data_IF_677592076837
#
_entry.id   IF_677592076837
#
_cell.length_a   1.000
_cell.length_b   1.000
_cell.length_c   1.000
_cell.angle_alpha   90.00
_cell.angle_beta   90.00
_cell.angle_gamma   90.00
#
_symmetry.space_group_name_H-M   'P 1'
#
loop_
_entity.id
_entity.type
_entity.pdbx_description
1 polymer ?
#
# COMPACT_ATOMS: atom_id res chain seq x y z
N UNK A 1 2.51 -25.48 21.63
CA UNK A 1 3.28 -26.13 20.60
C UNK A 1 4.31 -24.98 20.61
N UNK A 2 5.83 -25.09 20.50
CA UNK A 2 6.27 -23.80 20.44
C UNK A 2 7.10 -23.66 19.19
N UNK A 3 6.98 -23.65 17.84
CA UNK A 3 7.46 -23.63 16.99
C UNK A 3 8.40 -22.25 16.96
N UNK A 4 9.41 -23.02 16.68
CA UNK A 4 10.91 -22.31 15.65
C UNK A 4 10.56 -21.58 14.48
N UNK A 5 10.48 -20.15 14.73
CA UNK A 5 10.67 -19.54 13.78
C UNK A 5 12.15 -18.76 13.47
N UNK A 6 12.23 -18.68 12.27
CA UNK A 6 14.15 -18.60 12.37
C UNK A 6 13.34 -17.20 10.59
N UNK A 7 13.83 -16.32 10.56
CA UNK A 7 14.19 -15.20 9.89
C UNK A 7 15.62 -15.03 9.13
N UNK A 8 15.84 -14.29 8.17
CA UNK A 8 17.11 -13.90 7.96
C UNK A 8 16.81 -12.71 8.03
N UNK A 9 18.74 -11.89 8.57
CA UNK A 9 18.49 -10.19 8.45
C UNK A 9 19.70 -10.31 7.81
N UNK A 10 19.21 -9.25 6.73
CA UNK A 10 20.14 -8.73 5.86
C UNK A 10 20.66 -7.28 6.12
N UNK A 11 21.65 -6.90 5.97
CA UNK A 11 22.41 -5.86 5.57
C UNK A 11 22.15 -4.82 4.54
N UNK A 12 21.97 -3.87 4.67
CA UNK A 12 21.76 -2.93 3.42
C UNK A 12 22.24 -1.59 3.50
N UNK A 13 23.74 -0.92 2.66
CA UNK A 13 23.76 -0.01 2.74
C UNK A 13 24.24 1.04 1.60
N UNK A 14 24.35 2.21 1.23
CA UNK A 14 24.38 3.02 -0.04
C UNK A 14 25.55 3.68 0.43
N UNK A 15 26.56 3.76 -0.44
CA UNK A 15 28.02 3.97 -0.57
C UNK A 15 27.66 5.50 -1.34
N UNK A 16 28.48 6.87 -0.96
CA UNK A 16 28.43 7.56 -1.82
C UNK A 16 30.18 8.36 -1.73
N UNK A 17 30.58 8.80 -3.07
CA UNK A 17 31.49 9.30 -2.96
C UNK A 17 31.62 10.81 -4.21
N UNK A 18 32.74 11.10 -4.08
CA UNK A 18 32.82 12.45 -4.36
C UNK A 18 34.21 12.74 -5.11
N UNK A 19 34.02 13.29 -6.71
CA UNK A 19 35.50 13.05 -7.21
C UNK A 19 35.54 15.15 -7.12
N UNK A 20 37.39 15.01 -7.20
CA UNK A 20 37.95 16.23 -7.06
C UNK A 20 37.50 17.19 -7.57
N UNK A 21 37.10 17.30 -8.65
CA UNK A 21 36.45 18.02 -9.67
C UNK A 21 35.19 18.91 -9.22
N UNK A 22 34.02 17.67 -8.41
CA UNK A 22 32.43 18.15 -8.38
C UNK A 22 33.03 18.93 -6.91
N UNK A 23 34.08 18.73 -5.97
CA UNK A 23 34.90 19.19 -4.43
C UNK A 23 34.91 20.70 -4.90
N UNK A 24 35.39 20.92 -6.31
CA UNK A 24 36.05 22.31 -6.43
C UNK A 24 34.79 23.45 -6.95
N UNK A 25 33.95 22.12 -7.82
CA UNK A 25 32.74 23.63 -8.14
C UNK A 25 31.60 23.36 -7.25
N UNK A 26 31.43 22.73 -6.24
CA UNK A 26 30.72 22.67 -4.81
C UNK A 26 30.86 24.02 -4.04
N UNK A 27 32.56 24.05 -4.31
CA UNK A 27 33.00 25.31 -3.51
C UNK A 27 32.73 26.08 -3.30
N UNK A 28 33.30 26.49 -5.08
CA UNK A 28 33.17 27.76 -6.05
C UNK A 28 31.24 28.15 -6.04
N UNK A 29 30.67 27.26 -5.54
CA UNK A 29 28.83 27.48 -5.93
C UNK A 29 28.14 27.82 -4.64
N UNK A 30 29.08 27.62 -3.95
CA UNK A 30 28.68 27.43 -2.40
C UNK A 30 27.92 26.16 -1.78
N UNK A 31 27.43 25.42 -2.59
CA UNK A 31 26.60 24.18 -2.40
C UNK A 31 26.99 22.86 -1.38
N UNK A 32 26.68 22.35 -0.43
CA UNK A 32 26.76 21.42 0.48
C UNK A 32 26.45 20.20 -0.05
N UNK A 33 27.21 19.67 -0.80
CA UNK A 33 26.97 17.95 -1.31
C UNK A 33 27.03 16.87 -0.60
N UNK A 34 27.53 17.13 0.46
CA UNK A 34 27.19 16.09 1.74
C UNK A 34 26.30 15.97 2.23
N UNK A 35 25.60 17.36 2.30
CA UNK A 35 24.14 17.22 2.55
C UNK A 35 23.17 16.88 2.10
N UNK A 36 23.39 17.03 0.55
CA UNK A 36 22.02 16.88 -0.88
C UNK A 36 22.62 15.45 -1.13
N UNK A 37 23.67 14.85 -0.72
CA UNK A 37 23.82 13.25 -1.46
C UNK A 37 23.55 12.52 0.00
N UNK A 38 23.47 13.23 1.49
CA UNK A 38 23.02 12.10 2.53
C UNK A 38 21.37 12.08 2.67
N UNK A 39 21.02 12.97 2.21
CA UNK A 39 19.16 13.56 1.49
C UNK A 39 19.01 12.39 0.70
N UNK A 40 19.57 12.33 -0.50
CA UNK A 40 19.27 11.52 -1.63
C UNK A 40 19.04 10.33 -1.08
N UNK A 41 20.66 9.60 -0.38
CA UNK A 41 20.64 8.15 0.08
C UNK A 41 19.73 7.94 1.01
N UNK A 42 18.99 8.53 2.40
CA UNK A 42 18.20 8.65 2.89
C UNK A 42 16.81 8.04 2.23
N UNK A 43 16.35 9.05 1.32
CA UNK A 43 15.37 8.87 0.49
C UNK A 43 15.42 7.24 -0.30
N UNK A 44 16.30 7.58 -0.97
CA UNK A 44 16.78 5.84 -1.58
C UNK A 44 16.03 4.86 -0.68
N UNK A 45 17.03 4.57 0.47
CA UNK A 45 16.84 3.92 1.54
C UNK A 45 15.11 3.78 2.11
N UNK A 46 15.00 4.91 2.23
CA UNK A 46 13.14 4.84 2.73
C UNK A 46 12.23 3.72 1.68
N UNK A 47 12.62 4.36 0.37
CA UNK A 47 11.70 3.95 -0.97
C UNK A 47 12.43 2.42 -1.24
N UNK A 48 13.37 1.97 -0.48
CA UNK A 48 13.82 0.79 -0.86
C UNK A 48 13.06 0.03 0.53
N UNK A 49 13.19 0.47 1.70
CA UNK A 49 12.33 -0.40 2.72
C UNK A 49 10.74 -0.43 2.57
N UNK A 50 10.25 0.77 1.70
CA UNK A 50 8.81 0.41 1.27
C UNK A 50 8.79 -0.47 0.53
N UNK A 51 9.43 -0.19 -0.75
CA UNK A 51 9.04 -1.51 -1.29
C UNK A 51 9.07 -2.80 -1.22
N UNK A 52 10.78 -3.71 0.26
CA UNK A 52 10.33 -4.66 0.44
C UNK A 52 9.36 -4.99 1.50
N UNK A 53 9.06 -3.74 2.35
CA UNK A 53 7.69 -3.93 3.12
C UNK A 53 6.78 -4.69 2.17
N UNK A 54 5.99 -3.99 1.13
CA UNK A 54 5.14 -4.23 0.21
C UNK A 54 5.18 -5.61 -0.58
N UNK A 55 6.01 -5.28 -1.34
CA UNK A 55 6.06 -6.45 -2.72
C UNK A 55 7.09 -7.56 -2.25
N UNK A 56 7.85 -7.83 -1.06
CA UNK A 56 9.21 -8.47 -1.33
C UNK A 56 10.57 -8.51 -1.56
N UNK A 57 11.45 -9.18 -1.25
CA UNK A 57 12.71 -9.83 -1.88
C UNK A 57 13.12 -10.64 -2.20
N UNK A 58 12.54 -11.14 -3.62
CA UNK A 58 12.61 -12.32 -4.02
C UNK A 58 13.81 -13.41 -4.03
N UNK A 59 14.58 -12.51 -4.01
CA UNK A 59 16.70 -12.76 -4.28
C UNK A 59 17.14 -13.12 -2.56
N UNK A 60 16.41 -12.26 -1.62
CA UNK A 60 16.97 -12.28 -0.23
C UNK A 60 15.67 -13.18 1.02
N UNK A 61 15.03 -13.64 0.16
CA UNK A 61 13.96 -14.25 0.68
C UNK A 61 13.11 -13.89 1.70
N UNK A 62 12.52 -12.59 1.20
CA UNK A 62 11.72 -11.51 1.59
C UNK A 62 10.05 -11.56 0.96
N UNK A 63 9.31 -11.88 2.19
CA UNK A 63 7.83 -11.78 1.59
C UNK A 63 7.45 -10.18 1.98
N UNK A 64 6.78 -9.54 0.95
CA UNK A 64 6.15 -8.46 1.25
C UNK A 64 4.44 -8.83 1.69
N UNK A 65 3.73 -7.19 2.31
CA UNK A 65 2.35 -7.55 2.77
C UNK A 65 1.50 -8.06 1.41
N UNK A 66 1.99 -7.51 0.14
CA UNK A 66 0.80 -8.50 -0.92
C UNK A 66 1.86 -9.59 -1.56
N UNK A 67 2.89 -10.49 -1.34
CA UNK A 67 3.28 -11.71 -1.66
C UNK A 67 3.51 -12.95 -0.32
N UNK A 68 2.63 -12.36 0.44
CA UNK A 68 2.97 -13.36 1.52
C UNK A 68 1.72 -14.31 1.38
N UNK A 69 2.44 -15.50 1.37
CA UNK A 69 1.89 -16.99 1.24
C UNK A 69 0.66 -17.01 2.08
N UNK A 70 0.77 -16.27 3.50
CA UNK A 70 -0.22 -16.01 4.53
C UNK A 70 -1.43 -14.75 4.36
N UNK A 71 -1.41 -14.43 3.15
CA UNK A 71 -2.28 -13.38 2.54
C UNK A 71 -3.26 -13.93 1.61
N UNK A 72 -4.75 -14.21 1.79
CA UNK A 72 -5.47 -14.26 0.93
C UNK A 72 -5.69 -13.57 -0.13
N UNK A 73 -5.93 -14.33 -1.25
CA UNK A 73 -5.65 -13.30 -3.10
C UNK A 73 -7.18 -13.70 -3.34
N UNK A 74 -8.24 -13.03 -3.55
CA UNK A 74 -8.90 -13.17 -4.87
C UNK A 74 -9.29 -11.96 -5.60
N UNK A 75 -9.60 -12.53 -6.82
CA UNK A 75 -10.53 -11.90 -7.78
C UNK A 75 -11.67 -10.96 -7.41
N UNK A 76 -11.93 -9.18 -7.58
CA UNK A 76 -12.78 -8.90 -7.86
C UNK A 76 -13.29 -9.15 -8.78
N UNK A 77 -14.92 -9.19 -8.18
CA UNK A 77 -15.95 -9.94 -8.76
C UNK A 77 -16.59 -8.96 -10.31
N UNK A 78 -16.40 -7.75 -10.08
CA UNK A 78 -16.57 -6.48 -11.25
C UNK A 78 -15.37 -6.55 -11.71
N UNK A 79 -14.37 -7.07 -11.73
CA UNK A 79 -13.14 -6.90 -12.84
C UNK A 79 -12.53 -5.53 -12.62
N UNK A 80 -11.64 -4.57 -13.59
CA UNK A 80 -10.86 -4.22 -14.14
C UNK A 80 -11.94 -2.65 -13.83
N UNK A 81 -12.32 -1.98 -12.95
CA UNK A 81 -13.20 -0.58 -12.64
C UNK A 81 -12.60 0.43 -13.55
N UNK A 82 -13.44 0.06 -14.48
CA UNK A 82 -13.37 1.85 -15.96
C UNK A 82 -14.48 3.19 -15.53
N UNK A 83 -14.57 3.94 -15.90
CA UNK A 83 -15.32 4.78 -16.16
C UNK A 83 -16.83 4.49 -16.78
N UNK A 84 -16.65 3.12 -17.30
CA UNK A 84 -18.30 2.66 -17.32
C UNK A 84 -18.86 1.61 -16.50
N UNK A 85 -18.14 1.82 -15.56
CA UNK A 85 -17.99 0.27 -14.23
C UNK A 85 -19.47 1.02 -13.47
N UNK A 86 -20.47 0.49 -12.60
CA UNK A 86 -21.57 1.35 -11.98
C UNK A 86 -20.95 1.05 -10.79
N UNK A 87 -21.00 2.58 -10.01
CA UNK A 87 -20.47 2.86 -8.96
C UNK A 87 -21.33 1.89 -7.80
N UNK A 88 -21.90 1.28 -7.81
CA UNK A 88 -22.64 0.24 -6.63
C UNK A 88 -21.54 -0.50 -6.51
N UNK A 89 -21.35 -1.54 -7.96
CA UNK A 89 -20.45 -2.60 -8.19
C UNK A 89 -18.86 -2.37 -7.44
N UNK A 90 -18.15 -1.25 -7.62
CA UNK A 90 -17.25 -0.34 -7.02
C UNK A 90 -17.07 -0.73 -5.15
N UNK A 91 -18.62 -0.38 -4.75
CA UNK A 91 -18.80 0.01 -3.65
C UNK A 91 -18.57 -1.39 -3.10
N UNK A 92 -19.34 -2.20 -3.81
CA UNK A 92 -19.73 -3.56 -3.40
C UNK A 92 -18.29 -4.43 -3.40
N UNK A 93 -17.37 -4.53 -3.95
CA UNK A 93 -16.27 -4.80 -4.17
C UNK A 93 -15.51 -4.36 -2.84
N UNK A 94 -15.31 -3.40 -2.91
CA UNK A 94 -14.26 -2.55 -1.41
C UNK A 94 -14.83 -3.52 -0.15
N UNK A 95 -16.41 -3.19 -0.40
CA UNK A 95 -17.07 -3.84 1.30
C UNK A 95 -17.27 -5.26 1.15
N UNK A 96 -16.78 -6.02 0.23
CA UNK A 96 -16.73 -7.59 0.24
C UNK A 96 -15.02 -7.70 0.78
N UNK A 97 -14.33 -7.31 0.03
CA UNK A 97 -13.13 -7.27 0.57
C UNK A 97 -12.78 -6.93 2.34
N UNK A 98 -13.53 -5.73 2.72
CA UNK A 98 -13.29 -5.37 4.30
C UNK A 98 -14.25 -6.71 4.90
N UNK A 99 -15.26 -7.28 4.30
CA UNK A 99 -15.74 -8.01 5.25
C UNK A 99 -15.74 -9.38 5.08
N UNK A 100 -14.76 -10.07 3.76
CA UNK A 100 -13.98 -11.16 3.88
C UNK A 100 -13.23 -11.56 5.08
N UNK A 101 -12.03 -10.45 5.37
CA UNK A 101 -11.19 -10.52 6.61
C UNK A 101 -12.00 -10.94 8.24
N UNK A 102 -13.32 -9.84 8.19
CA UNK A 102 -14.39 -10.37 8.95
C UNK A 102 -14.58 -11.81 9.13
N UNK A 103 -14.91 -12.30 8.13
CA UNK A 103 -15.38 -13.60 8.10
C UNK A 103 -14.43 -14.43 8.05
N UNK A 104 -12.71 -14.78 7.36
CA UNK A 104 -12.18 -15.51 8.05
C UNK A 104 -11.51 -15.14 8.97
N UNK A 105 -11.90 -13.95 10.27
CA UNK A 105 -11.14 -14.29 11.11
C UNK A 105 -12.39 -14.39 12.11
N UNK A 106 -13.55 -15.19 11.51
CA UNK A 106 -15.23 -15.26 12.24
C UNK A 106 -15.40 -13.62 13.36
N UNK A 107 -15.37 -13.11 12.51
CA UNK A 107 -15.63 -11.47 13.40
C UNK A 107 -15.01 -11.28 14.76
N UNK A 108 -13.65 -11.52 14.81
CA UNK A 108 -12.80 -11.20 16.29
C UNK A 108 -11.74 -10.49 15.26
N UNK A 109 -11.53 -9.88 13.95
CA UNK A 109 -10.75 -8.92 13.83
C UNK A 109 -11.51 -8.01 12.50
N UNK A 110 -11.83 -6.86 12.53
CA UNK A 110 -11.72 -6.08 10.92
C UNK A 110 -10.56 -5.43 10.63
N UNK A 111 -10.63 -5.25 9.03
CA UNK A 111 -9.56 -4.29 8.30
C UNK A 111 -10.15 -2.88 8.89
N UNK A 112 -9.34 -2.11 9.48
CA UNK A 112 -8.94 -0.41 9.46
C UNK A 112 -8.73 0.53 8.47
N UNK A 113 -7.74 -0.12 7.58
CA UNK A 113 -7.14 0.70 6.32
C UNK A 113 -6.85 -0.62 5.04
N UNK A 114 -7.14 0.30 4.54
CA UNK A 114 -7.49 0.03 3.17
C UNK A 114 -6.39 0.63 2.08
N UNK A 115 -5.57 0.03 1.08
CA UNK A 115 -4.66 0.49 0.37
C UNK A 115 -4.94 0.59 -0.76
N UNK A 116 -4.84 1.54 -1.64
CA UNK A 116 -5.26 1.61 -3.28
C UNK A 116 -4.36 1.83 -3.67
N UNK A 117 -3.87 1.57 -5.50
CA UNK A 117 -3.07 2.17 -6.39
C UNK A 117 -3.40 3.75 -6.52
N UNK A 118 -2.39 3.97 -7.23
CA UNK A 118 -3.15 5.94 -7.63
C UNK A 118 -4.09 5.96 -8.18
N UNK A 119 -4.04 5.32 -9.20
CA UNK A 119 -4.63 5.59 -10.52
C UNK A 119 -6.22 5.06 -9.56
N UNK A 120 -6.36 4.15 -9.02
CA UNK A 120 -8.06 3.53 -8.41
C UNK A 120 -8.49 4.73 -7.63
N UNK A 121 -7.28 5.12 -6.41
CA UNK A 121 -7.47 6.27 -5.36
C UNK A 121 -8.16 7.87 -6.48
N UNK A 122 -7.67 8.24 -7.79
CA UNK A 122 -7.59 8.80 -7.92
C UNK A 122 -9.59 8.08 -9.18
N UNK A 123 -9.96 7.36 -9.25
CA UNK A 123 -10.94 7.29 -9.88
C UNK A 123 -11.95 7.54 -8.41
N UNK A 124 -11.76 7.06 -7.38
CA UNK A 124 -12.82 7.14 -6.58
C UNK A 124 -12.95 8.24 -6.24
N UNK A 125 -11.90 9.39 -6.41
CA UNK A 125 -11.81 10.71 -5.72
C UNK A 125 -12.71 11.56 -6.82
N UNK A 126 -12.63 11.50 -8.30
CA UNK A 126 -13.72 11.84 -9.33
C UNK A 126 -14.63 11.68 -9.62
N UNK A 127 -14.64 10.32 -9.55
CA UNK A 127 -16.42 9.81 -10.12
C UNK A 127 -17.02 10.10 -8.79
N UNK A 128 -18.26 10.45 -9.30
CA UNK A 128 -19.41 10.81 -8.49
C UNK A 128 -20.37 9.73 -8.51
N UNK A 129 -20.73 9.57 -7.38
CA UNK A 129 -21.94 8.99 -6.82
C UNK A 129 -23.47 9.14 -7.94
N UNK A 130 -23.89 8.14 -8.90
CA UNK A 130 -25.00 8.43 -9.62
C UNK A 130 -24.83 9.71 -9.64
N UNK A 131 -26.00 10.37 -9.83
CA UNK A 131 -26.40 12.24 -10.04
C UNK A 131 -26.28 12.87 -8.84
N UNK A 132 -25.74 12.15 -7.82
CA UNK A 132 -25.60 13.01 -6.55
C UNK A 132 -24.33 14.07 -6.52
N UNK A 133 -24.00 15.15 -5.93
CA UNK A 133 -22.86 15.82 -5.42
C UNK A 133 -21.46 15.00 -4.97
N UNK A 134 -21.89 13.91 -4.54
CA UNK A 134 -20.93 13.55 -3.80
C UNK A 134 -19.96 12.20 -4.75
N UNK A 135 -18.78 12.52 -4.04
CA UNK A 135 -17.43 11.50 -4.54
C UNK A 135 -17.90 10.07 -4.14
N UNK A 136 -17.41 8.86 -4.73
CA UNK A 136 -17.25 7.83 -4.29
C UNK A 136 -16.19 7.64 -3.49
N UNK A 137 -15.13 8.41 -3.30
CA UNK A 137 -14.27 8.23 -1.75
C UNK A 137 -14.73 9.29 -0.91
N UNK A 138 -15.85 10.02 -0.82
CA UNK A 138 -16.39 10.54 -0.07
C UNK A 138 -17.80 9.55 0.95
N UNK A 139 -18.51 9.13 -0.19
CA UNK A 139 -19.01 8.32 0.33
C UNK A 139 -18.24 7.06 0.89
N UNK A 140 -17.37 6.72 0.42
CA UNK A 140 -16.63 5.38 0.74
C UNK A 140 -16.53 5.89 2.53
N UNK A 141 -15.80 7.20 2.47
CA UNK A 141 -15.47 6.91 3.75
C UNK A 141 -16.35 7.43 4.97
N UNK A 142 -17.69 7.50 4.79
CA UNK A 142 -18.63 7.92 5.93
C UNK A 142 -19.58 6.73 5.84
N UNK A 143 -19.73 5.27 4.68
CA UNK A 143 -20.49 4.85 3.71
C UNK A 143 -20.05 3.28 3.67
N UNK A 144 -18.98 2.44 5.18
CA UNK A 144 -18.65 1.72 4.39
C UNK A 144 -19.17 0.53 5.47
N UNK A 145 -18.68 -0.77 5.93
CA UNK A 145 -18.71 -2.00 6.29
C UNK A 145 -18.29 -1.86 7.80
N UNK A 146 -16.73 -1.34 7.60
CA UNK A 146 -16.23 -0.75 8.82
C UNK A 146 -17.04 -0.01 9.95
N UNK A 147 -17.12 1.18 9.49
CA UNK A 147 -17.58 2.54 9.74
C UNK A 147 -19.16 1.55 10.36
N UNK A 148 -19.75 0.97 9.76
CA UNK A 148 -21.19 0.33 10.07
C UNK A 148 -21.02 -0.50 11.53
N UNK A 149 -19.89 -1.41 11.08
CA UNK A 149 -19.46 -2.25 12.24
C UNK A 149 -18.94 -1.26 13.55
N UNK A 150 -18.21 -0.63 13.41
CA UNK A 150 -17.47 -0.48 14.59
C UNK A 150 -17.38 0.79 14.72
N UNK A 151 -18.06 1.61 14.10
CA UNK A 151 -18.07 3.49 14.31
C UNK A 151 -17.45 4.13 14.43
N UNK A 152 -16.25 3.26 14.07
CA UNK A 152 -14.91 4.14 13.35
C UNK A 152 -14.34 4.15 12.19
N UNK A 153 -14.02 5.17 11.44
CA UNK A 153 -13.59 5.98 10.14
C UNK A 153 -12.54 4.62 9.80
N UNK A 154 -12.98 4.56 8.32
CA UNK A 154 -11.69 3.51 7.69
C UNK A 154 -10.77 4.26 7.05
N UNK A 155 -9.51 3.88 7.03
CA UNK A 155 -8.32 4.52 7.49
C UNK A 155 -7.49 4.31 5.54
N UNK A 156 -8.14 5.09 4.25
CA UNK A 156 -8.31 4.78 3.32
C UNK A 156 -6.31 5.64 2.97
N UNK A 157 -5.67 4.75 1.86
CA UNK A 157 -4.56 5.39 1.27
C UNK A 157 -3.90 5.32 0.11
N UNK A 158 -3.44 6.48 -0.49
CA UNK A 158 -3.07 5.55 -1.99
C UNK A 158 -1.66 4.98 -1.58
N UNK A 159 -1.30 4.42 -2.27
CA UNK A 159 0.45 3.36 -2.24
C UNK A 159 0.49 3.11 -3.59
N UNK A 160 2.13 3.30 -4.10
CA UNK A 160 2.70 3.26 -4.60
C UNK A 160 2.87 1.68 -4.99
N UNK A 161 3.43 0.76 -6.29
CA UNK A 161 3.97 -0.19 -6.35
C UNK A 161 2.51 -1.66 -6.45
N UNK A 162 0.99 -0.68 -6.23
CA UNK A 162 0.14 -1.73 -5.91
C UNK A 162 -0.17 -1.36 -7.58
N UNK A 163 -0.06 -1.22 -8.28
CA UNK A 163 -0.66 -0.56 -9.93
C UNK A 163 -0.01 -2.26 -10.54
N UNK A 164 0.96 -3.04 -9.83
CA UNK A 164 1.37 -4.07 -10.94
C UNK A 164 1.16 -5.43 -10.03
N UNK A 165 1.07 -5.25 -8.66
CA UNK A 165 1.15 -6.36 -7.43
C UNK A 165 -0.18 -6.85 -7.73
N UNK A 166 -0.99 -7.17 -8.63
CA UNK A 166 -2.24 -7.95 -8.94
C UNK A 166 -1.58 -9.47 -10.14
N UNK A 167 -1.93 -10.44 -10.10
CA UNK A 167 -1.79 -11.24 -10.75
C UNK A 167 -1.71 -11.22 -11.87
N UNK A 168 -0.88 -11.63 -13.01
CA UNK A 168 -0.55 -10.90 -14.11
C UNK A 168 -0.18 -9.49 -14.51
N UNK A 169 -0.03 -8.99 -13.32
CA UNK A 169 0.38 -7.42 -13.58
C UNK A 169 -0.97 -6.26 -13.30
N UNK A 170 -1.40 -7.11 -12.65
CA UNK A 170 -2.76 -6.21 -12.66
C UNK A 170 -2.60 -5.26 -11.28
N UNK A 171 -3.69 -4.18 -11.41
CA UNK A 171 -4.06 -3.81 -10.01
C UNK A 171 -4.69 -4.50 -8.97
N UNK A 172 -3.95 -4.18 -8.04
CA UNK A 172 -4.29 -4.52 -6.43
C UNK A 172 -4.47 -3.73 -5.42
N UNK A 173 -5.89 -4.01 -4.55
CA UNK A 173 -6.17 -3.77 -3.43
C UNK A 173 -5.99 -4.35 -1.93
N UNK A 174 -5.36 -3.80 -1.09
CA UNK A 174 -4.98 -4.47 0.10
C UNK A 174 -6.30 -3.65 1.16
N UNK A 175 -6.36 -4.60 1.75
CA UNK A 175 -7.13 -4.50 3.18
C UNK A 175 -6.66 -5.07 4.45
N UNK A 176 -6.47 -4.43 5.70
CA UNK A 176 -5.61 -5.51 6.98
C UNK A 176 -6.15 -4.94 7.71
N UNK A 177 -5.50 -4.86 9.18
CA UNK A 177 -6.18 -4.26 10.47
C UNK A 177 -4.53 -3.58 10.82
N UNK A 178 -4.36 -2.74 10.62
CA UNK A 178 -2.75 -2.17 10.97
C UNK A 178 -2.57 -2.23 12.70
N UNK A 179 -2.69 -3.49 13.20
CA UNK A 179 -2.12 -3.61 14.47
C UNK A 179 -0.82 -4.58 14.53
N UNK A 180 0.50 -3.86 15.35
CA UNK A 180 1.68 -4.50 15.94
C UNK A 180 1.49 -6.12 16.00
N UNK A 181 0.22 -6.32 16.37
CA UNK A 181 0.11 -8.01 16.81
C UNK A 181 -0.09 -8.84 15.68
N UNK A 182 -0.87 -8.39 14.69
CA UNK A 182 -1.31 -8.41 13.63
C UNK A 182 -0.30 -8.73 11.95
N UNK A 183 0.56 -7.66 11.86
CA UNK A 183 1.78 -7.34 11.00
C UNK A 183 2.84 -7.63 11.90
N UNK A 184 3.15 -9.00 11.58
CA UNK A 184 4.61 -9.34 12.30
C UNK A 184 5.57 -10.01 11.16
#
# INVERSE_FOLDING_TARGET
ELAKHETSVHMAGIGYGYGYEEINQAQMLGMNLQADDAMAARRAYEEMVERVALTGDTQKGFSGLVNNASVTAAAVTTGSWTASTNEDLVLADINELILGIATDTQYTGMADTLLLPYAKMNFLATNRLGDTQSTLLTFLRENNTYTAMTGQSLTIRAVRGLETAGAAGVNRMVAYRRNPQVLK
#
